data_IF_265873746927
#
_entry.id   IF_265873746927
#
_cell.length_a   1.000
_cell.length_b   1.000
_cell.length_c   1.000
_cell.angle_alpha   90.00
_cell.angle_beta   90.00
_cell.angle_gamma   90.00
#
_symmetry.space_group_name_H-M   'P 1'
#
loop_
_entity.id
_entity.type
_entity.pdbx_description
1 polymer ?
#
# COMPACT_ATOMS: atom_id res chain seq x y z
N UNK A 1 14.80 -38.46 53.51
CA UNK A 1 13.63 -38.96 52.46
C UNK A 1 13.64 -37.30 51.77
N UNK A 2 14.32 -38.27 50.61
CA UNK A 2 14.77 -36.86 49.70
C UNK A 2 13.92 -35.98 49.28
N UNK A 3 13.51 -34.84 49.61
CA UNK A 3 12.74 -33.71 48.57
C UNK A 3 13.01 -33.39 47.37
N UNK A 4 12.52 -34.08 46.13
CA UNK A 4 12.33 -33.60 45.25
C UNK A 4 11.86 -32.29 44.77
N UNK A 5 13.04 -31.44 44.28
CA UNK A 5 12.68 -29.66 44.26
C UNK A 5 12.57 -29.78 43.41
N UNK A 6 11.04 -29.65 42.68
CA UNK A 6 10.55 -29.47 41.58
C UNK A 6 10.64 -27.75 40.69
N UNK A 7 11.37 -27.81 40.27
CA UNK A 7 12.09 -26.57 39.98
C UNK A 7 12.49 -26.88 38.41
N UNK A 8 11.50 -25.65 37.62
CA UNK A 8 11.84 -25.99 35.86
C UNK A 8 13.35 -24.92 35.66
N UNK A 9 13.96 -25.40 34.88
CA UNK A 9 15.31 -24.64 34.42
C UNK A 9 14.98 -23.79 32.93
N UNK A 10 15.40 -22.36 32.94
CA UNK A 10 15.20 -21.95 31.61
C UNK A 10 16.80 -22.45 30.70
N UNK A 11 16.66 -22.59 29.45
CA UNK A 11 17.69 -23.51 28.94
C UNK A 11 18.40 -22.05 28.52
N UNK A 12 18.36 -21.33 28.21
CA UNK A 12 19.07 -20.33 27.61
C UNK A 12 19.33 -19.52 28.93
N UNK A 13 19.31 -19.61 30.15
CA UNK A 13 20.20 -18.78 30.99
C UNK A 13 19.87 -19.93 32.84
N UNK A 14 20.73 -19.10 33.38
CA UNK A 14 20.66 -19.90 35.00
C UNK A 14 19.22 -19.71 35.81
N UNK A 15 18.84 -19.07 35.72
CA UNK A 15 17.26 -18.87 36.31
C UNK A 15 16.33 -20.39 35.97
N UNK A 16 16.05 -20.53 37.53
CA UNK A 16 14.96 -21.78 38.04
C UNK A 16 13.36 -20.78 38.81
N UNK A 17 12.81 -21.60 38.06
CA UNK A 17 11.25 -20.70 38.55
C UNK A 17 10.58 -22.57 39.36
N UNK A 18 9.88 -22.18 40.44
CA UNK A 18 9.20 -22.64 41.31
C UNK A 18 7.73 -23.65 40.20
N UNK A 19 7.41 -22.58 39.46
CA UNK A 19 6.09 -22.81 38.53
C UNK A 19 6.47 -23.14 37.42
N UNK A 20 5.11 -23.95 36.35
CA UNK A 20 5.61 -24.00 35.44
C UNK A 20 5.10 -22.42 34.76
N UNK A 21 4.07 -21.83 35.66
CA UNK A 21 3.28 -20.43 35.13
C UNK A 21 4.48 -19.67 35.05
N UNK A 22 5.31 -19.49 35.96
CA UNK A 22 6.80 -18.53 36.61
C UNK A 22 7.48 -18.75 35.49
N UNK A 23 7.82 -19.69 34.75
CA UNK A 23 8.42 -20.44 33.45
C UNK A 23 8.15 -19.42 32.50
N UNK A 24 7.23 -19.79 31.81
CA UNK A 24 6.28 -19.82 30.75
C UNK A 24 6.59 -18.37 30.77
N UNK A 25 6.47 -17.38 32.03
CA UNK A 25 6.31 -15.79 31.94
C UNK A 25 7.68 -15.54 31.47
N UNK A 26 8.75 -16.40 32.40
CA UNK A 26 10.27 -15.88 32.04
C UNK A 26 10.71 -15.65 30.79
N UNK A 27 10.13 -16.98 29.55
CA UNK A 27 10.36 -17.25 28.34
C UNK A 27 9.99 -15.93 27.89
N UNK A 28 8.69 -16.06 27.97
CA UNK A 28 7.92 -14.75 27.08
C UNK A 28 8.34 -13.14 27.37
N UNK A 29 8.72 -13.53 28.38
CA UNK A 29 9.29 -11.52 28.62
C UNK A 29 10.77 -11.57 28.68
N UNK A 30 11.75 -12.71 27.93
CA UNK A 30 12.67 -12.20 27.83
C UNK A 30 12.89 -13.22 26.27
N UNK A 31 12.01 -13.49 25.75
CA UNK A 31 12.19 -13.93 24.44
C UNK A 31 12.64 -15.36 24.21
N UNK A 32 13.42 -16.42 25.48
CA UNK A 32 13.74 -17.79 25.98
C UNK A 32 13.19 -18.73 25.32
N UNK A 33 12.07 -18.52 24.64
CA UNK A 33 11.32 -19.43 23.74
C UNK A 33 11.96 -20.17 22.49
N UNK A 34 11.91 -21.15 22.61
CA UNK A 34 12.68 -21.52 20.76
C UNK A 34 12.08 -20.86 19.62
N UNK A 35 12.60 -19.65 18.79
CA UNK A 35 11.96 -19.02 17.65
C UNK A 35 10.81 -19.96 17.17
N UNK A 36 10.24 -19.35 17.23
CA UNK A 36 8.46 -19.97 16.85
C UNK A 36 8.45 -19.62 14.84
N UNK A 37 8.79 -18.53 14.33
CA UNK A 37 9.35 -17.85 13.33
C UNK A 37 9.82 -17.92 12.44
N UNK A 38 10.08 -18.56 11.14
CA UNK A 38 11.01 -18.37 10.13
C UNK A 38 11.31 -17.70 9.67
N UNK A 39 11.41 -16.57 8.70
CA UNK A 39 11.90 -16.23 7.36
C UNK A 39 12.12 -17.04 6.30
N UNK A 40 11.17 -17.12 5.34
CA UNK A 40 11.07 -18.07 4.25
C UNK A 40 12.13 -17.25 3.08
N UNK A 41 12.65 -16.00 3.43
CA UNK A 41 13.69 -14.88 2.65
C UNK A 41 15.15 -15.04 3.18
N UNK A 42 15.52 -15.44 4.45
CA UNK A 42 16.37 -15.48 5.12
C UNK A 42 16.56 -16.46 5.99
N UNK A 43 17.85 -16.65 6.89
CA UNK A 43 17.93 -17.64 7.85
C UNK A 43 17.78 -17.42 9.00
N UNK A 44 17.04 -15.94 9.36
CA UNK A 44 16.68 -15.08 10.62
C UNK A 44 14.96 -15.69 11.00
N UNK A 45 15.69 -16.14 11.98
CA UNK A 45 14.41 -16.86 13.14
C UNK A 45 13.58 -15.82 14.33
N UNK A 46 12.55 -15.80 14.63
CA UNK A 46 11.62 -14.58 15.54
C UNK A 46 11.28 -15.76 16.30
N UNK A 47 10.99 -14.76 17.32
CA UNK A 47 9.99 -15.07 18.69
C UNK A 47 8.73 -14.50 18.69
N UNK A 48 7.97 -13.77 17.80
CA UNK A 48 6.62 -13.22 17.86
C UNK A 48 6.47 -12.78 16.32
N UNK A 49 5.14 -13.18 16.03
CA UNK A 49 4.64 -12.78 14.18
C UNK A 49 4.98 -11.76 14.21
N UNK A 50 4.82 -10.38 15.00
CA UNK A 50 5.18 -9.28 14.87
C UNK A 50 6.25 -9.07 14.68
N UNK A 51 7.58 -9.45 15.60
CA UNK A 51 8.91 -9.35 15.16
C UNK A 51 8.82 -9.62 13.48
N UNK A 52 8.41 -10.99 13.11
CA UNK A 52 9.37 -10.98 11.62
C UNK A 52 8.39 -10.38 10.80
N UNK A 53 7.06 -9.93 10.74
CA UNK A 53 6.23 -9.10 9.89
C UNK A 53 6.67 -7.61 10.03
N UNK A 54 7.69 -7.23 11.04
CA UNK A 54 8.54 -6.13 11.00
C UNK A 54 9.61 -5.80 10.64
N UNK A 55 10.52 -7.43 10.62
CA UNK A 55 11.57 -7.95 9.33
C UNK A 55 11.12 -7.91 8.51
N UNK A 56 10.27 -8.83 8.02
CA UNK A 56 9.50 -9.08 6.51
C UNK A 56 9.46 -7.16 5.71
N UNK A 57 8.92 -6.03 6.46
CA UNK A 57 8.33 -5.42 5.78
C UNK A 57 9.79 -4.84 6.03
N UNK A 58 10.48 -4.53 7.13
CA UNK A 58 11.58 -3.61 6.70
C UNK A 58 12.90 -4.02 5.73
N UNK A 59 12.70 -5.17 5.44
CA UNK A 59 13.69 -5.66 4.47
C UNK A 59 13.25 -6.27 3.28
N UNK A 60 11.78 -6.19 3.29
CA UNK A 60 11.12 -6.13 1.93
C UNK A 60 11.37 -6.88 1.55
N UNK A 61 11.30 -8.35 2.36
CA UNK A 61 11.02 -9.83 1.82
C UNK A 61 9.91 -10.18 1.55
N UNK A 62 8.54 -9.11 1.95
CA UNK A 62 7.22 -9.47 1.40
C UNK A 62 7.65 -9.52 -0.19
N UNK A 63 7.14 -10.43 -0.78
CA UNK A 63 6.70 -10.96 -1.85
C UNK A 63 5.91 -9.53 -2.58
N UNK A 64 6.29 -8.37 -3.33
CA UNK A 64 5.25 -7.53 -4.27
C UNK A 64 3.56 -8.41 -4.67
N UNK A 65 3.09 -7.98 -4.48
CA UNK A 65 1.57 -8.48 -4.57
C UNK A 65 0.40 -7.47 -5.09
N UNK A 66 1.04 -6.22 -5.41
CA UNK A 66 0.08 -4.97 -6.20
C UNK A 66 1.15 -4.94 -7.54
N UNK A 67 0.53 -5.41 -8.70
CA UNK A 67 1.00 -4.92 -10.31
C UNK A 67 0.54 -4.02 -10.12
N UNK A 68 1.16 -3.45 -11.24
CA UNK A 68 0.91 -1.50 -12.09
C UNK A 68 -0.20 -2.73 -13.06
N UNK A 69 -1.37 -1.68 -13.90
CA UNK A 69 -1.95 -2.58 -14.95
C UNK A 69 -1.42 -1.75 -16.00
N UNK A 70 -0.51 -1.06 -16.62
CA UNK A 70 0.39 -0.66 -17.22
C UNK A 70 1.31 -0.98 -17.71
N UNK A 71 2.39 -1.58 -16.52
CA UNK A 71 3.25 -2.07 -16.69
C UNK A 71 4.06 -3.04 -15.78
N UNK A 72 5.14 -3.89 -16.29
CA UNK A 72 5.10 -5.08 -15.55
C UNK A 72 5.97 -4.61 -14.33
N UNK A 73 5.77 -3.43 -13.90
CA UNK A 73 6.16 -3.28 -12.13
C UNK A 73 5.06 -4.13 -11.30
N UNK A 74 5.87 -4.57 -10.32
CA UNK A 74 4.53 -5.05 -9.01
C UNK A 74 5.48 -4.50 -7.89
N UNK A 75 4.73 -3.99 -6.52
CA UNK A 75 4.80 -3.25 -6.04
C UNK A 75 4.56 -3.95 -4.15
N UNK A 76 4.87 -3.81 -3.15
CA UNK A 76 4.44 -4.75 -1.91
C UNK A 76 3.51 -4.20 -1.26
N UNK A 77 3.39 -2.38 -1.72
CA UNK A 77 1.96 -2.21 -0.59
C UNK A 77 1.21 -1.20 -1.45
N UNK A 78 -0.23 -0.99 -1.20
CA UNK A 78 -1.10 -0.42 -2.18
C UNK A 78 -0.62 0.65 -2.56
N UNK A 79 0.36 1.33 -1.17
CA UNK A 79 0.48 3.33 -1.56
C UNK A 79 1.83 3.17 -2.15
N UNK A 80 2.60 2.25 -2.61
CA UNK A 80 3.80 2.31 -3.31
C UNK A 80 3.45 2.10 -5.08
N UNK A 81 2.74 1.51 -5.19
CA UNK A 81 1.71 1.23 -6.06
C UNK A 81 1.25 2.34 -6.19
N UNK A 82 0.33 2.95 -5.59
CA UNK A 82 -0.46 4.27 -6.39
C UNK A 82 0.11 5.35 -6.47
N UNK A 83 1.57 5.73 -5.35
CA UNK A 83 2.76 6.24 -5.97
C UNK A 83 3.31 6.56 -7.09
N UNK A 84 3.78 4.95 -7.74
CA UNK A 84 4.04 4.95 -8.83
C UNK A 84 3.19 5.33 -9.71
N UNK A 85 1.65 4.35 -9.39
CA UNK A 85 0.63 5.66 -10.64
C UNK A 85 0.62 6.93 -10.57
N UNK A 86 0.64 7.44 -9.44
CA UNK A 86 0.67 9.09 -10.35
C UNK A 86 1.83 9.58 -10.94
N UNK A 87 2.85 9.31 -10.03
CA UNK A 87 4.13 9.70 -10.75
C UNK A 87 4.68 9.27 -12.45
N UNK A 88 4.32 8.23 -12.63
CA UNK A 88 3.82 7.75 -13.87
C UNK A 88 2.91 7.77 -15.03
N UNK A 89 1.82 8.30 -14.75
CA UNK A 89 0.56 8.87 -14.95
C UNK A 89 -0.21 7.48 -15.73
N UNK A 90 0.07 6.45 -15.42
CA UNK A 90 -0.82 5.01 -15.07
C UNK A 90 -1.89 5.34 -14.82
N UNK A 91 -2.27 5.78 -14.22
CA UNK A 91 -4.05 5.69 -14.31
C UNK A 91 -4.99 6.10 -15.19
N UNK A 92 -5.62 5.45 -15.13
CA UNK A 92 -6.90 6.20 -16.79
C UNK A 92 -7.35 7.59 -16.55
N UNK A 93 -7.07 7.97 -17.94
CA UNK A 93 -7.63 9.63 -18.11
C UNK A 93 -9.11 9.78 -17.44
N UNK A 94 -8.81 10.66 -16.46
CA UNK A 94 -10.19 10.73 -16.04
C UNK A 94 -10.96 12.15 -15.82
N UNK A 95 -10.50 12.98 -16.78
CA UNK A 95 -10.70 14.43 -16.94
C UNK A 95 -11.27 14.50 -18.56
N UNK A 96 -12.47 14.60 -18.87
CA UNK A 96 -12.57 14.67 -20.58
C UNK A 96 -13.30 15.89 -20.59
N UNK A 97 -12.78 16.11 -21.92
CA UNK A 97 -13.78 17.18 -23.51
C UNK A 97 -14.60 17.46 -23.13
N UNK A 98 -15.31 18.30 -22.95
CA UNK A 98 -16.90 18.40 -23.04
C UNK A 98 -17.39 18.75 -24.39
N UNK A 99 -16.27 19.17 -25.39
CA UNK A 99 -16.96 18.89 -26.65
C UNK A 99 -16.34 17.81 -27.70
N UNK A 100 -15.58 17.57 -26.98
CA UNK A 100 -15.20 16.23 -28.38
C UNK A 100 -14.79 14.68 -26.78
N UNK A 101 -14.66 13.44 -27.50
CA UNK A 101 -14.45 12.55 -27.01
C UNK A 101 -12.96 12.44 -26.44
N UNK A 102 -12.18 13.35 -26.07
CA UNK A 102 -10.86 13.23 -25.89
C UNK A 102 -10.79 13.14 -24.08
N UNK A 103 -10.26 12.29 -23.60
CA UNK A 103 -10.54 12.04 -22.02
C UNK A 103 -8.74 12.40 -21.71
N UNK A 104 -8.21 13.24 -20.86
CA UNK A 104 -6.98 13.79 -20.08
C UNK A 104 -6.81 13.29 -18.97
N UNK A 105 -5.56 13.26 -18.08
CA UNK A 105 -5.12 13.05 -16.79
C UNK A 105 -5.00 14.02 -15.82
N UNK A 106 -4.87 15.40 -16.42
CA UNK A 106 -4.97 16.65 -15.47
C UNK A 106 -5.79 17.64 -16.17
N UNK A 107 -6.51 18.32 -15.37
CA UNK A 107 -6.97 20.08 -15.78
C UNK A 107 -6.53 20.45 -16.79
N UNK A 108 -5.02 20.56 -16.68
CA UNK A 108 -3.66 21.35 -17.19
C UNK A 108 -4.19 20.90 -18.75
N UNK A 109 -3.92 19.42 -19.07
CA UNK A 109 -4.12 19.05 -20.09
C UNK A 109 -5.26 19.33 -20.96
N UNK A 110 -6.52 19.25 -19.99
CA UNK A 110 -7.49 19.65 -20.75
C UNK A 110 -7.98 20.91 -21.03
N UNK A 111 -7.61 22.00 -20.13
CA UNK A 111 -7.75 23.08 -20.21
C UNK A 111 -6.45 23.59 -21.62
N UNK A 112 -5.40 23.00 -22.27
CA UNK A 112 -4.31 23.18 -23.45
C UNK A 112 -5.34 22.44 -24.76
N UNK A 113 -5.96 21.72 -24.26
CA UNK A 113 -6.23 21.38 -25.56
C UNK A 113 -7.72 21.73 -25.71
N UNK A 114 -8.29 22.24 -24.73
CA UNK A 114 -9.26 22.72 -25.13
C UNK A 114 -9.41 24.78 -25.82
N UNK A 115 -8.04 24.99 -25.34
CA UNK A 115 -7.44 26.12 -25.97
C UNK A 115 -7.44 26.00 -27.23
N UNK A 116 -6.09 24.77 -27.31
CA UNK A 116 -5.79 24.32 -28.70
C UNK A 116 -6.68 24.10 -29.89
N UNK A 117 -7.58 23.43 -29.59
CA UNK A 117 -8.79 23.05 -30.43
C UNK A 117 -10.02 24.27 -31.01
N UNK A 118 -10.10 25.14 -29.93
CA UNK A 118 -11.25 26.17 -29.44
C UNK A 118 -12.47 25.57 -29.01
N UNK A 119 -12.06 24.69 -28.27
CA UNK A 119 -13.54 24.11 -27.50
C UNK A 119 -13.55 24.89 -26.05
N UNK A 120 -14.95 25.28 -26.26
CA UNK A 120 -14.94 26.20 -24.77
C UNK A 120 -16.28 25.35 -23.96
N UNK A 121 -16.80 25.70 -22.96
CA UNK A 121 -17.56 25.38 -22.27
C UNK A 121 -18.97 26.35 -22.67
N UNK A 122 -20.31 26.02 -23.47
CA UNK A 122 -20.97 27.08 -23.94
C UNK A 122 -20.66 27.10 -25.49
N UNK A 123 -19.87 25.76 -26.51
CA UNK A 123 -19.25 26.56 -28.07
C UNK A 123 -20.45 25.93 -28.26
N UNK A 124 -21.10 26.82 -29.25
CA UNK A 124 -22.08 26.05 -30.96
C UNK A 124 -20.98 25.79 -31.61
N UNK A 125 -21.15 24.38 -32.27
CA UNK A 125 -20.46 23.98 -33.55
C UNK A 125 -20.57 24.87 -35.07
N UNK A 126 -21.62 24.94 -35.10
CA UNK A 126 -22.74 24.82 -36.30
C UNK A 126 -22.63 27.07 -36.33
N UNK A 127 -22.58 27.64 -35.27
CA UNK A 127 -22.97 29.08 -35.32
C UNK A 127 -21.33 29.45 -34.73
N UNK A 128 -20.30 28.49 -34.66
CA UNK A 128 -18.77 29.14 -33.60
C UNK A 128 -18.77 30.08 -33.30
N UNK A 129 -20.10 29.96 -31.66
CA UNK A 129 -20.57 31.09 -30.80
C UNK A 129 -20.43 30.35 -29.42
N UNK A 130 -20.00 31.07 -28.53
CA UNK A 130 -19.61 31.06 -27.18
C UNK A 130 -20.83 32.01 -26.49
N UNK A 131 -21.33 31.04 -25.56
CA UNK A 131 -22.69 32.02 -24.53
C UNK A 131 -22.15 31.57 -23.19
N UNK A 132 -22.78 33.01 -22.74
CA UNK A 132 -22.51 32.85 -21.09
C UNK A 132 -23.87 32.48 -20.29
N UNK A 133 -24.42 31.49 -20.72
CA UNK A 133 -25.11 30.64 -20.30
C UNK A 133 -26.10 29.86 -20.73
N UNK A 134 -26.63 28.38 -20.55
CA UNK A 134 -27.17 27.61 -20.91
C UNK A 134 -28.52 28.00 -21.66
N UNK A 135 -28.87 28.83 -21.23
CA UNK A 135 -30.13 29.10 -21.39
C UNK A 135 -30.28 29.49 -23.00
N UNK A 136 -29.17 30.38 -23.62
CA UNK A 136 -28.80 30.88 -25.07
C UNK A 136 -28.68 29.36 -25.69
N UNK A 137 -28.76 28.36 -25.73
CA UNK A 137 -28.93 27.39 -26.69
C UNK A 137 -30.02 26.69 -26.87
N UNK A 138 -31.68 27.45 -26.24
CA UNK A 138 -32.82 26.83 -26.56
C UNK A 138 -33.44 27.89 -27.41
N UNK A 139 -32.91 28.95 -27.96
CA UNK A 139 -34.08 29.55 -29.43
C UNK A 139 -33.11 29.31 -30.72
N UNK A 140 -33.06 28.15 -31.08
CA UNK A 140 -32.96 27.99 -33.20
C UNK A 140 -34.21 26.59 -33.28
#
# INVERSE_FOLDING_TARGET
>A
MEKYDHWVKCDTCDRRFETERSYEQHMDALDHCAPVFESETCTRTFFSQAAINQHMSSKGHWEPKVPCKTCSQTFKTEEAAAQHMNAKRHWEPTVPCETCSQIFHTEEAAAQHMEAQRHYENYCVYSKRRFDSENCLRQV
#
